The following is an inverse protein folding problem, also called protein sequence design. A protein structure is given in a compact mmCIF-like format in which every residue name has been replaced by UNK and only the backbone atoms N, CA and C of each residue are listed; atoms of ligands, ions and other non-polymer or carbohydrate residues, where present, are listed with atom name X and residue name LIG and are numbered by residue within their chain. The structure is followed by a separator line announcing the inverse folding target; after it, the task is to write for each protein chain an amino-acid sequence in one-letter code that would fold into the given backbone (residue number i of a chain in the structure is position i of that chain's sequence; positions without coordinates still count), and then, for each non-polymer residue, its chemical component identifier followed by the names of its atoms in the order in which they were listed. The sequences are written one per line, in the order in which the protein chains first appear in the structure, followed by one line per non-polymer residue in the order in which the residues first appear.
data_IF_967949671077
#
_entry.id   IF_967949671077
#
_cell.length_a   1.000
_cell.length_b   1.000
_cell.length_c   1.000
_cell.angle_alpha   90.00
_cell.angle_beta   90.00
_cell.angle_gamma   90.00
#
_symmetry.space_group_name_H-M   'P 1'
#
loop_
_entity.id
_entity.type
_entity.pdbx_description
1 polymer ?
#
# COMPACT_ATOMS: atom_id res chain seq x y z
N UNK A 1 8.06 -16.31 13.88
CA UNK A 1 7.74 -17.26 14.83
C UNK A 1 7.22 -18.14 14.36
N UNK A 2 7.25 -19.04 14.72
CA UNK A 2 5.93 -20.51 14.27
C UNK A 2 4.80 -20.73 15.35
N UNK A 3 3.69 -21.13 15.39
CA UNK A 3 2.73 -21.32 16.03
C UNK A 3 2.89 -22.04 17.42
N UNK A 4 3.61 -22.84 17.43
CA UNK A 4 4.09 -23.30 18.45
C UNK A 4 5.14 -22.22 19.69
N UNK A 5 5.80 -21.52 19.14
CA UNK A 5 6.53 -20.20 20.03
C UNK A 5 5.42 -19.35 20.18
N UNK A 6 4.72 -18.78 19.58
CA UNK A 6 3.32 -17.94 19.78
C UNK A 6 2.95 -18.42 21.12
N UNK A 7 2.34 -19.95 20.97
CA UNK A 7 1.04 -20.38 22.17
C UNK A 7 2.28 -20.61 23.14
N UNK A 8 3.38 -21.09 23.28
CA UNK A 8 4.11 -21.12 24.38
C UNK A 8 4.67 -19.41 24.73
N UNK A 9 4.13 -18.51 23.94
CA UNK A 9 4.51 -16.96 24.40
C UNK A 9 3.26 -16.55 25.56
N UNK A 10 1.95 -16.91 24.50
CA UNK A 10 0.49 -17.06 25.33
C UNK A 10 0.54 -17.29 26.96
N UNK A 11 0.98 -18.62 27.10
CA UNK A 11 1.04 -19.43 27.99
C UNK A 11 2.04 -18.88 29.14
N UNK A 12 3.43 -18.22 28.87
CA UNK A 12 4.04 -18.25 29.61
C UNK A 12 4.52 -16.68 30.34
N UNK A 13 4.49 -16.09 28.92
CA UNK A 13 4.64 -14.42 28.92
C UNK A 13 3.28 -13.50 28.91
N UNK A 14 2.10 -13.77 29.67
CA UNK A 14 1.18 -13.33 28.60
C UNK A 14 0.74 -11.85 28.73
N UNK A 15 1.72 -11.29 29.42
CA UNK A 15 1.44 -9.80 29.81
C UNK A 15 2.12 -8.83 29.13
N UNK A 16 3.32 -9.48 28.42
CA UNK A 16 3.93 -8.75 27.37
C UNK A 16 3.73 -9.09 26.03
N UNK A 17 3.57 -8.03 25.11
CA UNK A 17 3.60 -8.20 23.80
C UNK A 17 3.98 -9.45 22.90
N UNK A 18 3.40 -9.94 22.01
CA UNK A 18 4.80 -10.91 21.17
C UNK A 18 5.45 -9.76 20.34
N UNK A 19 6.71 -10.46 20.68
CA UNK A 19 7.68 -9.70 19.42
C UNK A 19 7.40 -10.28 18.18
N UNK A 20 8.01 -10.11 17.27
CA UNK A 20 8.66 -10.33 15.63
C UNK A 20 9.60 -10.08 15.59
N UNK A 21 9.92 -11.48 14.75
CA UNK A 21 11.01 -11.65 14.35
C UNK A 21 11.78 -10.98 13.48
N UNK A 22 12.71 -10.18 13.13
CA UNK A 22 13.22 -9.78 12.05
C UNK A 22 13.44 -10.58 10.46
N UNK A 23 13.63 -10.31 9.74
CA UNK A 23 13.29 -11.21 8.52
C UNK A 23 14.83 -11.84 8.22
N UNK A 24 15.87 -10.48 8.14
CA UNK A 24 17.10 -10.71 8.25
C UNK A 24 18.28 -12.09 9.35
N UNK A 25 17.56 -11.45 10.70
CA UNK A 25 17.86 -12.72 11.52
C UNK A 25 17.75 -14.11 11.43
N UNK A 26 16.20 -14.06 10.84
CA UNK A 26 15.52 -15.71 10.94
C UNK A 26 16.49 -16.23 9.77
N UNK A 27 16.76 -15.35 8.73
CA UNK A 27 17.63 -16.05 7.20
C UNK A 27 18.66 -16.32 7.77
N UNK A 28 20.12 -15.51 8.88
CA UNK A 28 21.15 -16.24 8.65
C UNK A 28 21.34 -17.34 9.48
N UNK A 29 19.88 -17.61 10.86
CA UNK A 29 20.33 -18.48 11.64
C UNK A 29 19.19 -19.79 11.03
N UNK A 30 18.10 -19.59 10.27
CA UNK A 30 17.81 -20.73 9.92
C UNK A 30 18.37 -21.36 8.21
N UNK A 31 18.00 -22.90 8.28
CA UNK A 31 18.89 -22.79 6.76
C UNK A 31 18.17 -22.63 5.51
N UNK A 32 19.40 -22.28 4.39
CA UNK A 32 18.39 -21.71 3.04
C UNK A 32 17.59 -22.57 2.34
N UNK A 33 16.42 -22.22 1.94
CA UNK A 33 15.64 -22.50 1.45
C UNK A 33 15.67 -23.32 0.00
N UNK A 34 15.82 -24.09 -0.10
CA UNK A 34 15.64 -24.71 -1.81
C UNK A 34 14.54 -24.48 -2.16
N UNK A 35 14.51 -23.51 -3.15
CA UNK A 35 13.12 -23.13 -3.31
C UNK A 35 12.30 -23.99 -4.35
N UNK A 36 13.29 -24.98 -5.34
CA UNK A 36 12.46 -26.30 -5.85
C UNK A 36 11.55 -27.14 -5.12
N UNK A 37 12.49 -27.69 -3.96
CA UNK A 37 12.02 -28.75 -3.06
C UNK A 37 10.64 -28.04 -2.64
N UNK A 38 10.93 -26.43 -1.93
CA UNK A 38 9.85 -25.90 -0.90
C UNK A 38 8.50 -25.87 -1.97
N UNK A 39 8.86 -25.42 -3.19
CA UNK A 39 7.49 -25.18 -3.96
C UNK A 39 7.00 -26.25 -4.48
N UNK A 40 7.59 -27.12 -5.06
CA UNK A 40 7.42 -28.51 -5.33
C UNK A 40 6.26 -28.79 -3.58
N UNK A 41 7.01 -28.97 -2.68
CA UNK A 41 6.09 -29.93 -1.28
C UNK A 41 5.21 -28.51 -1.17
N UNK A 42 5.15 -27.40 -1.49
CA UNK A 42 3.73 -26.92 -1.25
C UNK A 42 2.75 -26.76 -2.15
N UNK A 43 3.18 -27.40 -3.35
CA UNK A 43 2.16 -27.68 -4.51
C UNK A 43 1.33 -28.77 -4.11
N UNK A 44 2.58 -30.04 -3.58
CA UNK A 44 1.81 -31.14 -3.46
C UNK A 44 1.04 -31.62 -2.11
N UNK A 45 1.20 -30.79 -1.01
CA UNK A 45 1.04 -31.10 0.52
C UNK A 45 0.60 -29.48 1.05
N UNK A 46 0.68 -28.91 0.89
CA UNK A 46 0.30 -27.13 1.26
C UNK A 46 1.92 -26.62 2.14
N UNK A 47 1.71 -26.25 2.91
CA UNK A 47 1.96 -25.41 4.18
C UNK A 47 2.03 -25.99 5.36
N UNK A 48 2.85 -26.57 6.44
CA UNK A 48 2.84 -26.70 7.61
C UNK A 48 2.18 -25.82 8.09
N UNK A 49 0.97 -26.43 9.21
CA UNK A 49 0.30 -26.08 10.44
C UNK A 49 0.81 -25.02 10.97
N UNK A 50 1.55 -25.39 11.96
CA UNK A 50 3.23 -25.01 12.36
C UNK A 50 3.09 -23.05 11.89
N UNK A 51 3.39 -23.16 10.37
CA UNK A 51 3.39 -21.96 9.74
C UNK A 51 2.22 -21.05 9.51
N UNK A 52 1.41 -21.36 9.43
CA UNK A 52 0.01 -21.51 9.19
C UNK A 52 -0.25 -19.97 10.37
N UNK A 53 0.60 -18.70 10.28
CA UNK A 53 -0.33 -18.07 11.35
C UNK A 53 -0.01 -16.39 11.22
N UNK A 54 -0.23 -15.74 11.43
CA UNK A 54 -0.52 -14.28 11.64
C UNK A 54 -0.81 -13.40 12.31
N UNK A 55 0.09 -12.14 12.81
CA UNK A 55 0.41 -11.58 13.39
C UNK A 55 -0.05 -10.45 12.97
N UNK A 56 -1.04 -10.12 13.53
CA UNK A 56 -1.60 -8.13 13.14
C UNK A 56 -1.05 -7.66 13.90
N UNK A 57 -0.12 -6.19 13.26
CA UNK A 57 -0.24 -4.74 13.91
C UNK A 57 -0.60 -3.72 13.64
N UNK A 58 -1.23 -2.88 14.51
CA UNK A 58 -1.72 -1.53 13.83
C UNK A 58 -0.78 -0.62 12.73
N UNK A 59 -1.35 -0.05 12.24
CA UNK A 59 -0.58 0.66 11.45
C UNK A 59 -0.46 2.69 11.84
N UNK A 60 0.96 2.83 11.86
CA UNK A 60 1.02 4.26 12.51
C UNK A 60 0.67 5.49 12.17
N UNK A 61 0.41 5.49 10.60
CA UNK A 61 -0.09 6.81 9.69
C UNK A 61 -1.38 6.86 8.91
N UNK A 62 -2.17 6.00 9.57
CA UNK A 62 -3.70 5.91 9.38
C UNK A 62 -4.58 6.53 9.74
N UNK A 63 -4.98 8.09 9.17
CA UNK A 63 -6.08 8.77 8.62
C UNK A 63 -6.98 8.73 7.68
N UNK A 64 -8.20 8.02 8.09
CA UNK A 64 -8.99 7.39 7.96
C UNK A 64 -9.96 8.70 7.06
N UNK A 65 -9.28 9.41 5.52
CA UNK A 65 -9.94 10.42 5.65
C UNK A 65 -10.03 9.73 4.17
N UNK A 66 -11.44 9.82 3.61
CA UNK A 66 -12.52 9.02 2.33
C UNK A 66 -11.79 10.12 1.32
N UNK A 67 -11.90 9.62 0.34
CA UNK A 67 -11.15 10.85 -0.58
C UNK A 67 -11.63 9.69 -2.18
N UNK A 68 -11.47 10.42 -2.90
CA UNK A 68 -12.59 9.90 -4.64
C UNK A 68 -12.18 9.11 -5.47
N UNK A 69 -12.00 8.12 -5.60
CA UNK A 69 -11.75 6.95 -6.82
C UNK A 69 -12.81 5.87 -6.76
N UNK A 70 -12.70 4.52 -7.42
CA UNK A 70 -12.93 3.29 -7.55
C UNK A 70 -12.51 2.85 -6.31
N UNK A 71 -13.02 2.74 -5.27
CA UNK A 71 -12.60 1.90 -3.87
C UNK A 71 -13.80 1.30 -3.94
N UNK A 72 -12.60 0.15 -3.12
CA UNK A 72 -13.89 -1.16 -2.62
C UNK A 72 -13.66 -1.32 -1.37
N UNK A 73 -14.83 -1.31 -0.12
CA UNK A 73 -15.10 -1.85 0.96
C UNK A 73 -14.43 -2.66 1.42
N UNK A 74 -13.51 -2.56 1.80
CA UNK A 74 -12.16 -3.62 2.79
C UNK A 74 -11.86 -4.62 1.40
N UNK A 75 -11.63 -4.14 0.31
CA UNK A 75 -10.74 -4.87 -0.88
C UNK A 75 -10.17 -6.31 -1.11
N UNK A 76 -9.15 -5.88 0.16
CA UNK A 76 -7.96 -7.37 0.68
C UNK A 76 -9.18 -8.24 1.85
N UNK A 77 -9.97 -8.08 2.29
CA UNK A 77 -11.05 -9.04 2.93
C UNK A 77 -12.17 -9.68 2.13
N UNK A 78 -12.06 -9.09 1.55
CA UNK A 78 -14.14 -9.41 0.58
C UNK A 78 -13.35 -10.10 -0.18
N UNK A 79 -12.14 -10.59 -1.02
CA UNK A 79 -11.62 -11.43 -1.70
C UNK A 79 -11.88 -12.86 -1.32
N UNK A 80 -11.70 -13.84 -1.55
CA UNK A 80 -12.42 -15.25 -1.77
C UNK A 80 -12.10 -16.32 -2.69
N UNK A 81 -11.67 -17.50 -2.21
CA UNK A 81 -11.24 -18.63 -2.98
C UNK A 81 -12.36 -18.63 -4.62
N UNK A 82 -13.35 -19.09 -3.89
CA UNK A 82 -14.49 -19.17 -5.39
C UNK A 82 -14.29 -17.98 -6.20
N UNK A 83 -13.97 -16.77 -6.00
CA UNK A 83 -13.70 -15.92 -6.83
C UNK A 83 -12.39 -16.24 -7.45
N UNK A 84 -11.61 -16.62 -6.86
CA UNK A 84 -10.20 -16.11 -7.15
C UNK A 84 -9.38 -17.60 -8.07
N UNK A 85 -9.90 -18.59 -7.42
CA UNK A 85 -9.21 -20.13 -7.27
C UNK A 85 -9.22 -20.44 -9.42
N UNK A 86 -10.18 -19.91 -9.64
CA UNK A 86 -9.62 -20.94 -11.44
C UNK A 86 -8.77 -20.09 -11.77
N UNK A 87 -8.67 -18.66 -11.58
CA UNK A 87 -7.40 -17.45 -12.13
C UNK A 87 -6.13 -17.94 -11.72
N UNK A 88 -6.21 -18.07 -10.33
CA UNK A 88 -4.37 -18.88 -9.57
C UNK A 88 -4.63 -19.92 -9.84
N UNK A 89 -4.98 -21.05 -10.24
CA UNK A 89 -4.92 -22.34 -10.73
C UNK A 89 -4.67 -22.06 -12.39
N UNK A 90 -4.84 -21.29 -13.37
CA UNK A 90 -4.12 -20.96 -14.33
C UNK A 90 -2.80 -20.35 -14.57
N UNK A 91 -2.52 -19.78 -13.29
CA UNK A 91 -1.43 -18.85 -13.48
C UNK A 91 -0.41 -20.32 -12.61
N UNK A 92 -0.82 -21.11 -11.72
CA UNK A 92 0.25 -22.52 -11.32
C UNK A 92 0.25 -23.00 -12.30
N UNK A 93 -0.68 -23.59 -13.58
CA UNK A 93 -0.60 -24.22 -14.71
C UNK A 93 0.81 -23.60 -15.47
N UNK A 94 0.93 -22.06 -15.31
CA UNK A 94 2.14 -21.15 -16.12
C UNK A 94 3.26 -21.14 -15.40
N UNK A 95 3.26 -21.63 -13.68
CA UNK A 95 4.89 -22.09 -13.08
C UNK A 95 4.83 -22.97 -13.39
N UNK A 96 4.27 -24.76 -13.91
CA UNK A 96 4.84 -25.72 -14.14
C UNK A 96 3.95 -26.40 -12.71
N UNK A 97 2.92 -26.14 -11.96
CA UNK A 97 2.47 -26.52 -11.37
C UNK A 97 1.14 -26.40 -10.90
N UNK A 98 0.62 -27.80 -10.13
CA UNK A 98 -0.88 -27.96 -10.01
C UNK A 98 -1.55 -27.08 -9.27
N UNK A 99 -1.25 -27.07 -7.80
CA UNK A 99 -1.58 -26.26 -6.79
C UNK A 99 -0.78 -25.52 -5.73
N UNK A 100 -0.75 -23.99 -6.12
CA UNK A 100 0.22 -23.33 -5.56
C UNK A 100 -0.20 -22.35 -5.22
N UNK A 101 -0.47 -21.47 -6.20
CA UNK A 101 -0.87 -19.47 -6.07
C UNK A 101 -2.35 -19.96 -5.73
N UNK A 102 -3.13 -20.92 -6.26
CA UNK A 102 -4.50 -21.37 -5.84
C UNK A 102 -5.06 -21.77 -4.54
N UNK A 103 -3.77 -22.35 -3.61
CA UNK A 103 -4.01 -22.61 -1.96
C UNK A 103 -3.82 -21.06 -1.28
N UNK A 104 -3.78 -20.68 -1.84
CA UNK A 104 -3.42 -18.87 -0.83
C UNK A 104 -4.88 -18.87 0.18
N UNK A 105 -5.97 -19.06 -0.64
CA UNK A 105 -7.06 -18.81 0.92
C UNK A 105 -7.60 -19.99 1.52
N UNK A 106 -6.63 -21.37 1.25
CA UNK A 106 -6.64 -22.54 2.02
C UNK A 106 -5.74 -22.42 2.96
N UNK A 107 -4.68 -21.68 2.89
CA UNK A 107 -3.85 -21.06 3.98
C UNK A 107 -4.63 -20.24 4.74
N UNK A 108 -4.97 -19.33 4.21
CA UNK A 108 -6.06 -18.34 5.01
C UNK A 108 -6.84 -18.97 5.83
N UNK A 109 -7.36 -20.06 5.79
CA UNK A 109 -8.83 -20.96 6.35
C UNK A 109 -8.27 -21.61 7.42
N UNK A 110 -6.80 -22.16 7.17
CA UNK A 110 -6.17 -22.40 8.20
C UNK A 110 -5.46 -22.12 9.33
N UNK A 111 -5.21 -20.65 8.90
CA UNK A 111 -3.95 -20.24 9.76
C UNK A 111 -4.83 -19.20 11.25
N UNK A 112 -4.07 -19.22 12.52
CA UNK A 112 -4.76 -18.46 13.15
C UNK A 112 -4.06 -16.89 13.11
N UNK A 113 -5.22 -16.16 13.05
CA UNK A 113 -4.62 -14.63 13.28
C UNK A 113 -4.74 -14.58 14.75
N UNK A 114 -3.93 -13.37 15.28
CA UNK A 114 -3.68 -12.86 16.59
C UNK A 114 -3.44 -11.24 16.62
N UNK A 115 -4.20 -10.52 17.14
CA UNK A 115 -3.70 -9.27 17.60
C UNK A 115 -2.08 -9.60 18.59
N UNK A 116 -1.19 -9.06 18.12
CA UNK A 116 0.08 -8.82 19.26
C UNK A 116 0.34 -8.05 20.38
N UNK A 117 -0.59 -7.44 20.46
CA UNK A 117 0.10 -6.48 21.64
C UNK A 117 -1.11 -6.82 22.56
N UNK A 118 -1.94 -7.45 22.72
CA UNK A 118 -3.03 -8.23 23.81
C UNK A 118 -2.60 -9.46 23.72
N UNK A 119 -1.59 -10.21 23.64
CA UNK A 119 -1.92 -11.79 24.74
C UNK A 119 -2.51 -12.04 25.87
N UNK A 120 -2.55 -10.77 26.78
CA UNK A 120 -2.97 -11.10 27.69
C UNK A 120 -4.75 -11.54 27.68
N UNK A 121 -5.29 -10.98 26.76
CA UNK A 121 -6.59 -11.35 26.07
C UNK A 121 -6.78 -12.61 25.42
N UNK A 122 -5.64 -13.57 24.99
CA UNK A 122 -5.97 -14.98 24.56
C UNK A 122 -5.58 -15.69 26.00
N UNK A 123 -6.57 -16.94 25.92
CA UNK A 123 -6.02 -18.08 26.70
C UNK A 123 -5.70 -19.41 25.29
N UNK A 124 -5.04 -20.51 26.09
CA UNK A 124 -4.81 -21.74 25.09
C UNK A 124 -5.41 -22.83 25.45
N UNK A 125 -6.24 -23.52 24.77
CA UNK A 125 -6.94 -24.57 25.08
C UNK A 125 -6.85 -25.38 23.89
N UNK A 126 -6.73 -26.96 24.49
CA UNK A 126 -6.65 -27.90 23.14
C UNK A 126 -5.48 -27.74 22.58
N UNK A 127 -4.96 -27.19 22.37
CA UNK A 127 -3.47 -26.78 21.34
C UNK A 127 -4.60 -25.49 20.48
N UNK A 128 -5.81 -24.84 20.45
CA UNK A 128 -5.97 -23.63 19.62
C UNK A 128 -5.53 -22.59 20.86
N UNK A 129 -5.94 -21.34 20.22
CA UNK A 129 -5.85 -20.10 21.42
C UNK A 129 -7.44 -19.24 20.90
N UNK A 130 -8.17 -19.17 21.80
CA UNK A 130 -9.06 -18.59 22.22
C UNK A 130 -9.21 -17.00 22.70
N UNK A 131 -9.99 -16.18 22.92
CA UNK A 131 -10.56 -15.42 23.37
C UNK A 131 -10.97 -15.34 25.00
N UNK A 132 -10.26 -14.46 25.57
CA UNK A 132 -10.45 -14.85 27.25
C UNK A 132 -11.94 -13.90 27.72
N UNK A 133 -11.93 -12.92 26.57
CA UNK A 133 -13.30 -11.92 27.51
C UNK A 133 -13.52 -12.16 25.74
N UNK A 134 -15.09 -10.86 25.98
CA UNK A 134 -15.93 -10.63 24.38
C UNK A 134 -14.81 -9.84 23.59
N UNK A 135 -13.83 -9.88 23.92
CA UNK A 135 -12.98 -8.63 22.90
C UNK A 135 -12.36 -9.60 22.21
N UNK A 136 -12.78 -9.30 20.81
CA UNK A 136 -12.41 -10.83 19.43
C UNK A 136 -10.34 -10.12 19.09
N UNK A 137 -9.60 -10.51 19.84
CA UNK A 137 -7.94 -10.29 19.59
C UNK A 137 -7.44 -11.66 18.60
N UNK A 138 -7.73 -12.78 18.46
CA UNK A 138 -7.74 -13.41 17.87
C UNK A 138 -8.85 -15.10 17.29
N UNK A 139 -8.59 -15.65 16.24
CA UNK A 139 -9.45 -16.50 15.69
C UNK A 139 -8.76 -17.20 14.97
N UNK A 140 -9.01 -18.50 14.92
CA UNK A 140 -9.02 -20.16 13.75
C UNK A 140 -9.58 -20.09 12.21
N UNK A 141 -8.98 -19.18 11.30
CA UNK A 141 -9.01 -19.33 10.00
C UNK A 141 -9.97 -18.13 9.52
N UNK A 142 -9.53 -17.87 8.19
CA UNK A 142 -10.71 -16.70 7.57
C UNK A 142 -11.07 -16.51 6.01
N UNK A 143 -11.74 -16.25 5.52
CA UNK A 143 -12.24 -16.58 4.19
C UNK A 143 -11.52 -15.23 3.20
N UNK A 144 -11.22 -14.44 3.94
CA UNK A 144 -10.45 -13.24 3.46
C UNK A 144 -8.71 -12.87 3.11
N UNK A 145 -8.61 -12.32 2.76
CA UNK A 145 -7.23 -11.88 2.38
C UNK A 145 -6.58 -10.70 3.53
N UNK A 146 -5.41 -10.63 3.90
CA UNK A 146 -5.31 -9.37 4.95
C UNK A 146 -4.31 -8.48 3.58
N UNK A 147 -3.85 -6.84 3.89
CA UNK A 147 -3.49 -5.92 3.12
C UNK A 147 -1.91 -6.44 3.15
N UNK A 148 -1.52 -6.41 1.74
CA UNK A 148 -0.18 -6.44 1.56
C UNK A 148 0.40 -7.53 0.71
N UNK A 149 -0.75 -8.78 1.13
CA UNK A 149 -0.97 -10.17 0.12
C UNK A 149 -1.51 -10.26 -0.90
N UNK A 150 -0.96 -10.93 -2.00
CA UNK A 150 -1.81 -11.68 -2.88
C UNK A 150 -2.14 -10.00 -3.97
N UNK A 151 -1.76 -8.88 -3.55
CA UNK A 151 -2.16 -7.17 -4.36
C UNK A 151 -1.96 -7.88 -5.72
N UNK A 152 -0.98 -8.12 -6.31
CA UNK A 152 -0.68 -8.57 -7.72
C UNK A 152 -1.72 -9.52 -8.46
N UNK A 153 -2.36 -10.47 -7.84
CA UNK A 153 -2.80 -11.38 -7.98
C UNK A 153 -4.39 -11.18 -8.22
N UNK A 154 -5.31 -10.34 -7.11
CA UNK A 154 -6.38 -10.04 -7.25
C UNK A 154 -6.58 -8.49 -8.03
N UNK A 155 -5.12 -7.70 -7.93
CA UNK A 155 -5.42 -6.85 -9.23
C UNK A 155 -5.97 -7.63 -10.70
N UNK A 156 -4.94 -8.59 -10.89
CA UNK A 156 -5.14 -9.54 -12.29
C UNK A 156 -6.46 -9.64 -12.39
N UNK A 157 -6.93 -10.69 -11.33
CA UNK A 157 -8.47 -10.88 -11.22
C UNK A 157 -10.03 -9.93 -11.66
N UNK A 158 -9.43 -8.89 -10.63
CA UNK A 158 -10.42 -7.93 -11.61
C UNK A 158 -9.88 -6.53 -12.61
N UNK A 159 -9.01 -6.36 -12.85
CA UNK A 159 -8.36 -6.49 -14.40
C UNK A 159 -9.49 -7.33 -15.54
N UNK A 160 -9.43 -8.85 -15.12
CA UNK A 160 -9.96 -9.62 -16.53
C UNK A 160 -11.42 -9.55 -16.57
N UNK A 161 -11.95 -8.94 -15.11
CA UNK A 161 -13.36 -8.53 -15.38
C UNK A 161 -13.97 -7.41 -15.97
N UNK A 162 -13.43 -6.02 -15.74
CA UNK A 162 -13.26 -4.97 -15.89
C UNK A 162 -13.10 -5.12 -18.15
N UNK A 163 -11.66 -6.01 -17.99
CA UNK A 163 -11.46 -6.25 -19.75
C UNK A 163 -12.57 -7.06 -20.32
N UNK A 164 -13.33 -7.99 -19.47
CA UNK A 164 -14.48 -8.80 -20.14
C UNK A 164 -15.82 -7.82 -20.03
N UNK A 165 -16.05 -7.12 -19.40
CA UNK A 165 -17.16 -6.22 -19.30
C UNK A 165 -16.82 -4.82 -20.31
N UNK A 166 -16.08 -4.67 -20.53
CA UNK A 166 -15.63 -3.50 -21.63
C UNK A 166 -15.86 -4.00 -23.49
N UNK A 167 -15.20 -5.53 -23.25
CA UNK A 167 -15.16 -5.74 -24.56
C UNK A 167 -16.89 -6.04 -24.96
N UNK A 168 -17.49 -6.72 -23.88
CA UNK A 168 -18.83 -6.58 -24.23
C UNK A 168 -19.58 -5.31 -25.24
N UNK A 169 -19.05 -4.40 -24.89
CA UNK A 169 -19.79 -2.64 -25.20
C UNK A 169 -18.39 -1.80 -26.44
N UNK A 170 -17.68 -2.60 -27.05
CA UNK A 170 -16.94 -2.00 -27.75
C UNK A 170 -16.22 -0.68 -27.67
N UNK A 171 -16.26 0.13 -26.02
CA UNK A 171 -15.60 1.26 -25.73
C UNK A 171 -14.10 0.53 -25.41
N UNK A 172 -13.65 1.74 -25.68
CA UNK A 172 -12.13 1.75 -25.58
C UNK A 172 -12.02 2.65 -24.37
N UNK A 173 -11.52 1.71 -23.05
CA UNK A 173 -11.20 1.69 -22.12
C UNK A 173 -10.08 1.71 -21.70
N UNK A 174 -9.47 2.63 -20.82
CA UNK A 174 -7.77 2.61 -19.97
C UNK A 174 -8.00 2.32 -18.46
N UNK A 175 -7.09 1.43 -18.29
CA UNK A 175 -6.79 0.95 -16.87
C UNK A 175 -5.98 1.12 -16.25
N UNK A 176 -6.20 1.90 -14.97
CA UNK A 176 -4.92 1.77 -13.84
C UNK A 176 -5.07 1.15 -12.94
N UNK A 177 -4.66 0.64 -12.29
CA UNK A 177 -4.78 -0.06 -10.91
C UNK A 177 -3.47 -0.46 -10.25
N UNK A 178 -3.47 -0.34 -8.75
CA UNK A 178 -2.73 0.06 -7.63
C UNK A 178 -3.12 -0.92 -6.58
N UNK A 179 -3.50 -2.55 -6.37
CA UNK A 179 -4.68 -3.10 -5.70
C UNK A 179 -5.93 -2.69 -5.89
N UNK A 180 -6.24 -2.04 -4.23
CA UNK A 180 -7.88 -1.52 -3.99
C UNK A 180 -7.81 -0.56 -4.93
N UNK A 181 -6.55 0.83 -5.11
CA UNK A 181 -7.52 1.51 -5.94
C UNK A 181 -6.93 1.86 -7.29
N UNK A 182 -8.24 1.65 -8.11
CA UNK A 182 -8.34 1.35 -9.49
C UNK A 182 -9.37 2.77 -10.27
N UNK A 183 -8.64 2.74 -11.19
CA UNK A 183 -9.29 4.05 -12.12
C UNK A 183 -9.44 3.32 -13.48
N UNK A 184 -10.24 3.83 -14.21
CA UNK A 184 -11.19 3.29 -15.26
C UNK A 184 -11.61 4.64 -15.88
N UNK A 185 -10.70 4.43 -17.59
CA UNK A 185 -10.88 5.87 -18.29
C UNK A 185 -11.30 5.04 -19.91
N UNK A 186 -12.62 5.65 -19.83
CA UNK A 186 -13.44 5.22 -20.91
C UNK A 186 -13.03 6.39 -21.83
N UNK A 187 -12.86 6.34 -23.12
CA UNK A 187 -12.29 7.30 -23.85
C UNK A 187 -13.45 7.58 -25.04
N UNK A 188 -13.88 8.16 -25.51
CA UNK A 188 -15.11 9.04 -26.82
C UNK A 188 -14.56 9.79 -27.11
N UNK A 189 -14.83 9.82 -28.21
CA UNK A 189 -14.48 10.55 -29.53
C UNK A 189 -15.44 11.55 -30.04
N UNK A 190 -15.94 12.64 -29.64
CA UNK A 190 -17.11 13.79 -30.23
C UNK A 190 -17.15 13.85 -31.46
N UNK A 191 -18.22 13.44 -31.66
CA UNK A 191 -19.03 13.96 -33.40
C UNK A 191 -18.50 15.67 -33.31
N UNK A 192 -18.27 15.95 -34.68
CA UNK A 192 -18.72 18.02 -35.22
C UNK A 192 -20.17 18.42 -35.00
N UNK A 193 -20.60 18.38 -33.77
CA UNK A 193 -21.42 19.33 -34.10
C UNK A 193 -21.43 20.78 -34.62
N UNK A 194 -22.59 21.05 -35.09
CA UNK A 194 -22.83 22.27 -36.08
C UNK A 194 -23.55 23.09 -35.13
N UNK A 195 -24.40 22.58 -33.70
CA UNK A 195 -25.11 23.96 -32.92
C UNK A 195 -24.18 23.26 -31.57
N UNK A 196 -24.63 24.52 -30.45
CA UNK A 196 -24.32 24.29 -29.24
C UNK A 196 -25.20 23.04 -28.32
N UNK A 197 -26.56 22.62 -29.33
CA UNK A 197 -27.55 21.40 -28.69
C UNK A 197 -27.23 20.33 -29.42
N UNK A 198 -26.70 19.84 -30.35
CA UNK A 198 -26.38 18.76 -30.96
C UNK A 198 -24.85 18.85 -29.98
N UNK A 199 -24.43 19.77 -29.64
CA UNK A 199 -23.11 19.18 -28.47
C UNK A 199 -23.91 18.71 -26.91
N UNK A 200 -24.49 19.60 -27.09
CA UNK A 200 -24.52 18.97 -25.08
C UNK A 200 -25.57 17.42 -25.52
N UNK A 201 -26.74 17.06 -26.41
CA UNK A 201 -26.99 15.78 -26.52
C UNK A 201 -25.98 14.85 -26.82
N UNK A 202 -24.81 14.92 -27.81
CA UNK A 202 -23.65 14.00 -27.69
C UNK A 202 -23.15 14.11 -26.68
N UNK A 203 -22.69 14.97 -25.57
CA UNK A 203 -21.85 14.84 -24.50
C UNK A 203 -23.25 13.89 -23.50
N UNK A 204 -24.36 14.23 -23.31
CA UNK A 204 -24.92 13.33 -22.40
C UNK A 204 -25.35 11.98 -22.72
N UNK A 205 -25.10 11.73 -24.61
CA UNK A 205 -25.06 10.32 -24.99
C UNK A 205 -23.45 9.80 -24.42
N UNK A 206 -22.81 10.39 -24.34
CA UNK A 206 -21.67 9.58 -23.72
C UNK A 206 -21.31 9.55 -22.65
N UNK A 207 -22.05 10.89 -21.45
CA UNK A 207 -22.17 10.32 -20.10
C UNK A 207 -23.08 9.00 -19.80
N UNK A 208 -24.30 8.94 -20.25
CA UNK A 208 -25.19 7.88 -20.31
C UNK A 208 -24.41 6.79 -20.41
N UNK A 209 -23.65 6.68 -22.28
CA UNK A 209 -22.69 5.47 -22.11
C UNK A 209 -21.57 5.29 -20.88
N UNK A 210 -20.95 5.71 -20.87
CA UNK A 210 -19.98 5.87 -19.26
C UNK A 210 -20.56 5.20 -17.97
N UNK A 211 -21.80 5.91 -17.90
CA UNK A 211 -22.74 5.23 -16.51
C UNK A 211 -22.61 3.62 -17.08
N UNK A 212 -23.88 2.81 -18.09
CA UNK A 212 -23.44 1.89 -18.35
C UNK A 212 -22.86 1.00 -18.61
N UNK A 213 -21.27 1.60 -18.88
CA UNK A 213 -19.92 0.79 -18.52
C UNK A 213 -20.20 0.42 -16.81
N UNK A 214 -20.06 1.43 -16.47
CA UNK A 214 -19.93 1.69 -14.48
C UNK A 214 -20.41 0.70 -14.30
N UNK A 215 -22.01 0.31 -14.67
CA UNK A 215 -23.37 -0.30 -14.18
C UNK A 215 -22.93 -1.68 -14.58
N UNK A 216 -22.06 -2.17 -15.63
CA UNK A 216 -22.06 -3.58 -15.87
C UNK A 216 -20.20 -3.86 -15.07
N UNK A 217 -19.32 -2.90 -14.96
CA UNK A 217 -18.33 -3.63 -13.96
C UNK A 217 -18.82 -3.48 -12.59
N UNK A 218 -19.93 -2.87 -12.10
CA UNK A 218 -20.07 -2.92 -11.03
C UNK A 218 -20.85 -4.53 -10.81
N UNK A 219 -21.82 -5.09 -11.96
CA UNK A 219 -22.38 -6.17 -11.71
C UNK A 219 -21.39 -7.53 -11.77
N UNK A 220 -20.07 -6.87 -12.74
CA UNK A 220 -19.20 -7.80 -12.73
C UNK A 220 -19.16 -8.02 -11.63
N UNK A 221 -17.83 -7.09 -11.03
CA UNK A 221 -17.95 -7.08 -9.35
C UNK A 221 -18.11 -7.44 -8.39
N UNK A 222 -19.68 -7.01 -8.68
CA UNK A 222 -20.99 -7.94 -7.47
C UNK A 222 -20.82 -9.20 -7.68
N UNK A 223 -20.58 -9.78 -8.54
CA UNK A 223 -20.34 -11.40 -9.04
C UNK A 223 -19.37 -11.81 -8.25
N UNK A 224 -18.21 -11.36 -8.40
CA UNK A 224 -17.03 -11.86 -7.60
C UNK A 224 -17.18 -11.12 -5.69
N UNK A 225 -18.66 -10.88 -4.90
CA UNK A 225 -18.59 -10.14 -3.78
C UNK A 225 -17.38 -8.94 -3.54
N UNK A 226 -17.02 -8.33 -4.55
CA UNK A 226 -16.59 -6.94 -4.06
C UNK A 226 -17.55 -5.84 -4.22
N UNK A 227 -17.57 -4.92 -3.55
CA UNK A 227 -18.51 -3.95 -3.69
C UNK A 227 -17.87 -2.52 -3.70
N UNK A 228 -18.51 -2.02 -4.45
CA UNK A 228 -17.95 -0.61 -4.71
C UNK A 228 -18.23 0.41 -3.77
N UNK A 229 -17.46 1.28 -3.63
CA UNK A 229 -18.30 1.88 -2.44
C UNK A 229 -18.57 3.07 -3.62
N UNK A 230 -20.00 3.49 -3.85
CA UNK A 230 -20.43 4.79 -4.95
C UNK A 230 -20.47 6.03 -3.96
N UNK A 231 -19.64 6.19 -2.56
CA UNK A 231 -20.14 7.49 -1.92
C UNK A 231 -18.16 7.99 -2.59
N UNK A 232 -17.67 6.98 -2.55
CA UNK A 232 -15.88 7.32 -2.59
C UNK A 232 -15.79 7.77 -4.41
N UNK A 233 -16.72 7.16 -5.54
CA UNK A 233 -16.41 7.16 -6.79
C UNK A 233 -16.15 8.58 -7.46
N UNK A 234 -15.27 8.64 -7.50
CA UNK A 234 -14.79 10.12 -8.97
C UNK A 234 -15.30 10.22 -10.18
N UNK A 235 -16.09 11.06 -10.82
CA UNK A 235 -16.39 11.05 -12.13
C UNK A 235 -15.70 12.76 -12.68
N UNK A 236 -14.80 12.24 -14.00
CA UNK A 236 -14.67 13.55 -14.15
C UNK A 236 -13.94 13.82 -16.17
N UNK A 237 -13.24 14.43 -16.49
CA UNK A 237 -13.17 15.06 -18.13
C UNK A 237 -11.90 15.07 -17.67
N UNK A 238 -11.99 16.14 -16.82
CA UNK A 238 -10.44 17.05 -16.76
C UNK A 238 -9.47 16.63 -15.50
N UNK A 239 -10.11 15.78 -14.70
CA UNK A 239 -9.21 15.36 -13.10
C UNK A 239 -9.38 13.85 -13.30
N UNK A 240 -7.95 13.72 -12.89
CA UNK A 240 -8.23 11.96 -12.52
C UNK A 240 -6.74 12.31 -11.42
N UNK A 241 -7.08 11.29 -10.03
CA UNK A 241 -5.96 11.22 -9.36
C UNK A 241 -5.69 9.83 -9.10
N UNK A 242 -4.45 9.41 -9.11
CA UNK A 242 -3.75 7.93 -9.17
C UNK A 242 -2.70 7.68 -8.35
N UNK A 243 -2.79 6.83 -7.44
CA UNK A 243 -1.74 6.97 -6.36
C UNK A 243 -1.65 8.16 -5.48
N UNK A 244 -2.55 8.67 -5.07
CA UNK A 244 -2.61 10.08 -4.27
C UNK A 244 -2.00 11.21 -5.04
N UNK A 245 -1.73 11.00 -6.67
CA UNK A 245 -0.92 12.07 -7.38
C UNK A 245 -1.92 12.25 -8.31
N UNK A 246 -2.31 13.50 -8.30
CA UNK A 246 -3.29 14.81 -8.99
C UNK A 246 -3.34 14.73 -10.29
N UNK A 247 -3.75 14.75 -11.84
CA UNK A 247 -3.57 15.16 -12.65
C UNK A 247 -4.91 15.56 -12.96
N UNK A 248 -4.08 17.39 -13.26
CA UNK A 248 -5.12 18.28 -14.00
C UNK A 248 -4.89 18.55 -15.28
N UNK A 249 -6.12 18.48 -16.12
CA UNK A 249 -5.90 18.70 -17.71
C UNK A 249 -4.90 18.04 -18.45
N UNK A 250 -4.79 16.89 -18.14
CA UNK A 250 -3.46 16.52 -18.45
C UNK A 250 -2.24 16.30 -18.10
N UNK A 251 -2.07 17.55 -16.75
CA UNK A 251 -0.88 17.64 -16.45
C UNK A 251 -0.78 17.46 -15.12
N UNK A 252 0.57 16.41 -14.46
CA UNK A 252 0.32 15.73 -13.31
C UNK A 252 0.84 17.06 -12.39
N UNK A 253 0.56 16.85 -11.44
CA UNK A 253 0.30 17.71 -10.30
C UNK A 253 1.23 17.45 -9.20
N UNK A 254 2.35 17.72 -8.81
CA UNK A 254 2.98 17.56 -6.91
C UNK A 254 2.31 18.41 -5.46
N UNK A 255 2.15 17.40 -4.78
CA UNK A 255 2.06 18.32 -3.21
C UNK A 255 2.97 18.55 -3.16
N UNK A 256 3.00 20.03 -3.42
CA UNK A 256 4.26 20.48 -2.38
C UNK A 256 4.09 20.59 -1.17
N UNK A 257 3.32 21.07 -0.85
CA UNK A 257 3.07 21.35 0.91
C UNK A 257 3.43 19.90 1.64
N UNK A 258 2.80 18.62 1.42
CA UNK A 258 3.46 17.63 1.54
C UNK A 258 4.45 16.94 1.90
N UNK A 259 5.31 17.26 0.77
CA UNK A 259 6.64 17.47 0.58
C UNK A 259 7.45 17.76 1.24
N UNK A 260 7.09 19.19 1.81
CA UNK A 260 7.89 20.14 2.29
C UNK A 260 7.74 19.74 4.07
N UNK A 261 6.91 19.44 4.00
CA UNK A 261 5.81 18.80 5.33
C UNK A 261 6.57 17.85 5.80
N UNK A 262 7.22 16.88 5.18
CA UNK A 262 7.79 15.03 5.37
C UNK A 262 9.29 15.66 6.42
N UNK A 263 9.08 14.78 7.60
CA UNK A 263 10.15 14.71 8.30
C UNK A 263 10.52 13.17 7.78
N UNK A 264 11.93 13.48 7.89
CA UNK A 264 13.43 12.35 8.20
C UNK A 264 12.54 10.92 8.63
N UNK A 265 12.49 10.09 8.08
CA UNK A 265 12.29 8.90 8.14
C UNK A 265 13.63 8.54 9.52
N UNK A 266 14.57 8.66 9.40
CA UNK A 266 15.67 8.17 10.21
C UNK A 266 15.38 8.75 11.35
N UNK A 267 16.06 7.46 12.57
CA UNK A 267 16.18 7.54 13.97
C UNK A 267 16.56 8.34 14.72
N UNK A 268 17.57 9.24 13.69
CA UNK A 268 18.52 9.92 14.50
C UNK A 268 18.43 11.03 13.52
N UNK A 269 18.56 12.49 13.67
CA UNK A 269 18.45 13.37 12.52
C UNK A 269 20.21 13.94 12.28
N UNK A 270 20.94 13.66 11.66
CA UNK A 270 21.91 14.00 11.08
C UNK A 270 22.33 14.91 10.16
N UNK A 271 23.32 15.87 10.21
CA UNK A 271 23.47 16.91 8.77
C UNK A 271 23.28 16.37 7.80
N UNK A 272 23.89 15.46 7.53
CA UNK A 272 24.09 14.22 6.23
C UNK A 272 22.85 14.13 5.73
N UNK A 273 22.04 12.93 6.71
CA UNK A 273 20.53 12.35 6.40
C UNK A 273 19.56 13.51 5.88
N UNK A 274 19.37 14.79 7.27
CA UNK A 274 18.41 15.60 6.89
C UNK A 274 18.64 16.38 5.83
N UNK A 275 19.92 17.03 5.30
CA UNK A 275 20.27 17.59 3.91
C UNK A 275 19.81 16.62 2.85
N UNK A 276 20.34 15.41 2.93
CA UNK A 276 19.86 14.25 1.87
C UNK A 276 18.37 14.39 1.83
N UNK A 277 17.66 14.41 2.79
CA UNK A 277 16.19 14.27 2.61
C UNK A 277 15.68 15.55 1.94
N UNK A 278 16.07 16.84 2.35
CA UNK A 278 15.87 18.18 1.91
C UNK A 278 16.07 18.10 0.22
N UNK A 279 17.29 17.79 -0.05
CA UNK A 279 17.44 17.81 -1.01
C UNK A 279 16.46 16.66 -2.38
N UNK A 280 16.13 15.69 -1.72
CA UNK A 280 15.03 14.20 -2.32
C UNK A 280 14.30 15.22 -2.75
N UNK A 281 13.79 16.18 -1.58
CA UNK A 281 12.41 16.83 -1.66
C UNK A 281 11.90 17.94 -2.74
N UNK A 282 13.43 18.65 -2.62
CA UNK A 282 13.55 19.58 -3.36
C UNK A 282 13.44 19.06 -5.16
N UNK A 283 14.31 18.41 -5.64
CA UNK A 283 14.14 17.37 -6.59
C UNK A 283 12.93 16.77 -7.08
N UNK A 284 12.24 16.24 -6.22
CA UNK A 284 10.76 15.90 -6.40
C UNK A 284 9.90 16.79 -6.98
N UNK A 285 9.70 17.87 -5.93
CA UNK A 285 8.94 18.79 -6.39
C UNK A 285 9.29 19.38 -7.66
N UNK A 286 10.90 20.01 -7.74
CA UNK A 286 11.46 20.29 -9.11
C UNK A 286 10.83 19.44 -10.18
N UNK A 287 10.86 18.45 -10.25
CA UNK A 287 10.63 17.30 -11.49
C UNK A 287 9.11 17.48 -11.71
N UNK A 288 8.01 17.98 -10.90
CA UNK A 288 6.75 17.59 -11.63
C UNK A 288 6.42 19.54 -11.54
N UNK A 289 7.48 20.30 -11.41
CA UNK A 289 7.10 21.44 -11.72
C UNK A 289 7.32 22.27 -13.03
N UNK A 290 6.73 23.26 -13.12
CA UNK A 290 7.28 23.51 -14.43
C UNK A 290 8.18 24.64 -14.52
N UNK A 291 8.77 24.79 -13.85
CA UNK A 291 10.19 25.11 -13.52
C UNK A 291 11.08 25.15 -11.93
N UNK A 292 12.00 24.99 -12.00
CA UNK A 292 12.94 24.30 -10.97
C UNK A 292 13.24 25.79 -9.76
N UNK A 293 12.60 27.09 -9.99
CA UNK A 293 13.32 28.24 -9.64
C UNK A 293 12.29 28.41 -7.75
N UNK A 294 11.04 27.56 -7.57
CA UNK A 294 10.94 27.89 -6.30
C UNK A 294 11.33 26.60 -5.80
N UNK A 295 11.78 25.51 -6.49
CA UNK A 295 12.81 24.62 -5.76
C UNK A 295 13.63 24.94 -5.40
N UNK A 296 14.46 25.24 -6.18
CA UNK A 296 15.54 26.21 -5.41
C UNK A 296 15.88 26.85 -4.61
N UNK A 297 15.20 28.25 -4.42
CA UNK A 297 14.54 28.86 -3.38
C UNK A 297 14.05 28.35 -1.84
N UNK A 298 13.21 27.18 -2.47
CA UNK A 298 12.83 26.34 -0.61
C UNK A 298 14.15 25.30 -0.60
N UNK A 299 14.94 25.07 -1.43
CA UNK A 299 16.41 24.31 -0.73
C UNK A 299 17.14 25.18 -0.15
N UNK A 300 17.27 26.18 -0.80
CA UNK A 300 18.33 26.76 0.21
C UNK A 300 17.84 27.11 1.43
N UNK A 301 16.67 27.63 1.56
CA UNK A 301 15.69 28.37 2.96
C UNK A 301 15.66 26.90 3.86
N UNK A 302 15.32 25.85 3.07
CA UNK A 302 15.16 24.75 4.49
C UNK A 302 16.28 24.58 4.72
N UNK A 303 17.35 24.39 4.02
CA UNK A 303 18.38 23.91 4.29
C UNK A 303 19.21 24.50 5.16
N UNK A 304 18.95 25.70 5.36
CA UNK A 304 19.54 26.75 6.01
C UNK A 304 19.10 26.97 7.69
N UNK A 305 17.05 26.43 7.55
CA UNK A 305 16.75 26.51 8.49
C UNK A 305 16.96 25.03 9.16
N UNK A 306 16.89 23.84 8.48
CA UNK A 306 17.34 22.57 9.09
C UNK A 306 18.86 22.50 9.57
N UNK A 307 20.16 23.04 8.85
CA UNK A 307 21.32 23.45 9.45
C UNK A 307 21.06 23.66 10.87
N UNK A 308 20.84 25.44 11.10
CA UNK A 308 20.81 26.05 12.08
C UNK A 308 19.87 25.35 13.25
N UNK A 309 19.06 24.12 12.72
CA UNK A 309 18.36 24.43 14.01
C UNK A 309 19.04 22.67 14.95
N UNK A 310 20.23 22.10 13.39
CA UNK A 310 21.20 21.11 14.14
C UNK A 310 22.01 21.45 14.60
N UNK A 311 22.54 22.49 14.05
CA UNK A 311 23.62 23.22 15.14
C UNK A 311 23.60 23.66 16.39
N UNK A 312 21.94 24.24 17.06
CA UNK A 312 21.16 24.12 17.86
C UNK A 312 21.96 23.08 19.20
N UNK A 313 21.05 22.01 18.31
CA UNK A 313 21.96 20.30 19.21
C UNK A 313 21.92 19.63 17.90
N UNK A 314 23.04 18.46 17.68
CA UNK A 314 22.98 17.95 17.03
C UNK A 314 23.07 16.37 17.88
N UNK A 315 22.11 15.54 17.68
CA UNK A 315 21.91 14.09 18.23
C UNK A 315 23.18 13.36 18.14
N UNK A 316 23.66 13.61 17.02
CA UNK A 316 25.06 12.29 16.62
C UNK A 316 25.92 12.65 17.77
N UNK A 317 26.33 14.19 17.57
CA UNK A 317 27.06 15.04 18.89
C UNK A 317 26.80 15.11 20.27
N UNK A 318 25.77 14.39 20.36
CA UNK A 318 24.51 14.33 21.87
C UNK A 318 25.19 16.08 22.48
N UNK A 319 25.00 17.71 21.88
CA UNK A 319 25.44 18.23 22.30
C UNK A 319 25.35 19.44 21.02
N UNK A 320 25.29 20.58 21.53
CA UNK A 320 25.42 21.58 20.77
C UNK A 320 26.61 21.75 19.79
N UNK A 321 26.64 21.98 18.66
CA UNK A 321 28.13 21.69 17.58
C UNK A 321 29.30 22.70 18.26
N UNK A 322 28.97 23.94 17.76
CA UNK A 322 29.66 25.06 18.36
C UNK A 322 30.60 24.86 19.70
N UNK A 323 30.47 23.94 20.85
CA UNK A 323 30.88 23.54 21.61
C UNK A 323 31.68 22.45 21.76
N UNK A 324 31.38 22.03 20.48
CA UNK A 324 32.16 20.45 19.96
C UNK A 324 32.94 20.55 19.32
N UNK A 325 33.70 21.26 18.83
CA UNK A 325 34.37 22.32 17.28
C UNK A 325 35.52 23.19 17.72
N UNK A 326 36.85 22.81 17.49
CA UNK A 326 38.10 23.78 17.89
C UNK A 326 37.58 25.29 17.24
N UNK A 327 36.98 25.72 16.05
CA UNK A 327 36.88 26.85 15.35
C UNK A 327 35.36 26.82 14.98
N UNK A 328 34.78 27.00 16.09
CA UNK A 328 33.59 27.44 16.51
C UNK A 328 32.94 28.79 15.51
N UNK A 329 34.27 29.44 15.22
CA UNK A 329 33.56 30.49 14.45
C UNK A 329 33.66 30.52 13.16
N UNK A 330 34.31 29.09 12.52
CA UNK A 330 33.80 29.01 11.01
C UNK A 330 32.25 28.32 10.80
N UNK A 331 31.36 27.96 11.92
CA UNK A 331 30.06 27.65 11.55
C UNK A 331 29.17 28.95 11.00
N UNK A 332 29.64 30.50 11.28
CA UNK A 332 29.25 31.28 10.79
C UNK A 332 30.39 32.22 9.24
N UNK A 333 31.06 31.33 8.69
CA UNK A 333 31.46 31.43 7.58
C UNK A 333 30.71 31.42 6.45
N UNK A 334 31.11 32.12 5.84
CA UNK A 334 30.08 32.08 3.99
C UNK A 334 30.15 30.59 3.58
N UNK A 335 31.68 30.02 3.71
CA UNK A 335 32.15 29.00 3.06
C UNK A 335 31.41 27.60 3.37
N UNK A 336 31.17 27.70 4.93
CA UNK A 336 31.04 26.74 5.60
C UNK A 336 29.12 26.43 4.98
N UNK A 337 28.74 27.76 4.95
CA UNK A 337 27.20 27.54 4.93
C UNK A 337 27.17 27.70 3.72
N UNK A 338 27.86 27.57 2.83
CA UNK A 338 27.93 27.44 0.76
C UNK A 338 28.10 25.59 0.71
N UNK A 339 28.86 25.45 1.51
CA UNK A 339 29.37 23.76 1.49
C UNK A 339 28.31 22.80 2.21
N UNK A 340 27.94 23.44 3.20
CA UNK A 340 26.35 22.76 3.77
C UNK A 340 25.03 22.98 3.28
#
# INVERSE_FOLDING_TARGET
MQRDEVINHIRNDPNNPISSKKVLETLLIKKETNWNEFLQRVNLFGLDINSLIIGLKAKEREMKLEGNHIDYTKWNNLQRDEANHPVFQVMDRFLGYEALISRTHEFFQKSLIYYNNRPDLMSVENGGVLNKEDNVVCWEGQQGGLEGLRQKGWSVVNLLVIRRESMNRNTKVSLLHQGDNQVICAKFKLQKSRTDEERREAIAGIVKENKNIMDAVERGTTKLRLIINKDETLQSADYLVYGKVPIFRGSIRSLEAKRWSSVTNDQLPTLANTMSSISSYALTVSHFSTSPLNSIVHYNYLGNLARNLLEIHNPAVKAQISTKIQHSEWLKSPEYKALV
#
